data_IF_977496777858
#
_entry.id   IF_977496777858
#
_cell.length_a   1.000
_cell.length_b   1.000
_cell.length_c   1.000
_cell.angle_alpha   90.00
_cell.angle_beta   90.00
_cell.angle_gamma   90.00
#
_symmetry.space_group_name_H-M   'P 1'
#
loop_
_entity.id
_entity.type
_entity.pdbx_description
1 polymer ?
#
# COMPACT_ATOMS: atom_id res chain seq x y z
N UNK A 1 -3.82 7.07 -18.94
CA UNK A 1 -3.75 7.20 -17.63
C UNK A 1 -2.96 6.86 -16.88
N UNK A 2 -2.40 7.34 -15.73
CA UNK A 2 -1.73 6.85 -14.72
C UNK A 2 -2.07 6.16 -13.67
N UNK A 3 -2.43 4.72 -13.03
CA UNK A 3 -3.00 3.58 -12.18
C UNK A 3 -2.19 3.66 -11.12
N UNK A 4 -2.43 3.60 -10.05
CA UNK A 4 -1.95 3.45 -8.93
C UNK A 4 -2.56 2.29 -8.12
N UNK A 5 -1.71 1.41 -7.53
CA UNK A 5 -2.61 0.25 -6.49
C UNK A 5 -1.65 0.51 -4.77
N UNK A 6 -2.73 1.53 -3.86
CA UNK A 6 -1.99 1.35 -2.37
C UNK A 6 -2.10 0.32 -1.60
N UNK A 7 -1.11 -0.81 -1.47
CA UNK A 7 -1.52 -1.94 -0.76
C UNK A 7 -0.97 -1.58 0.82
N UNK A 8 -2.00 -2.20 2.11
CA UNK A 8 -1.72 -1.75 2.97
C UNK A 8 -2.27 -2.85 3.93
N UNK A 9 -1.96 -3.17 4.71
CA UNK A 9 -2.72 -4.47 6.09
C UNK A 9 -3.96 -3.32 6.11
N UNK A 10 -5.19 -4.34 6.75
CA UNK A 10 -6.72 -4.13 7.34
C UNK A 10 -6.56 -3.33 8.38
N UNK A 11 -6.78 -1.66 8.44
CA UNK A 11 -6.28 -1.28 10.38
C UNK A 11 -6.97 -2.06 11.11
N UNK A 12 -7.86 -2.78 10.97
CA UNK A 12 -8.40 -3.87 12.16
C UNK A 12 -7.54 -4.88 12.25
N UNK A 13 -6.80 -5.39 11.88
CA UNK A 13 -5.61 -6.52 12.11
C UNK A 13 -4.55 -6.24 13.04
N UNK A 14 -4.30 -4.46 12.86
CA UNK A 14 -2.92 -3.92 12.94
C UNK A 14 -3.07 -4.26 14.51
N UNK A 15 -1.39 -4.53 15.36
CA UNK A 15 -1.48 -4.36 16.55
C UNK A 15 -0.67 -3.38 17.06
N UNK A 16 -1.42 -2.36 17.89
CA UNK A 16 -1.40 -0.88 17.94
C UNK A 16 -0.96 -1.15 19.29
N UNK A 17 -0.49 -2.03 20.22
CA UNK A 17 0.67 -2.12 21.18
C UNK A 17 2.20 -1.84 20.34
N UNK A 18 2.19 -2.39 19.66
CA UNK A 18 3.65 -2.35 19.06
C UNK A 18 3.99 -1.13 18.80
N UNK A 19 5.46 -1.02 19.78
CA UNK A 19 6.27 -0.07 20.23
C UNK A 19 6.46 1.14 18.87
N UNK A 20 6.38 0.26 18.07
CA UNK A 20 6.82 1.29 16.22
C UNK A 20 6.29 2.37 15.89
N UNK A 21 4.81 1.88 16.51
CA UNK A 21 3.53 2.61 15.60
C UNK A 21 3.83 4.02 16.85
N UNK A 22 3.53 5.29 15.99
CA UNK A 22 3.01 6.71 16.69
C UNK A 22 2.45 6.21 18.03
N UNK A 23 2.65 7.44 18.97
CA UNK A 23 1.55 7.11 20.08
C UNK A 23 -0.35 7.58 19.69
N UNK A 24 -0.79 6.59 20.12
CA UNK A 24 -2.19 6.99 19.98
C UNK A 24 -2.56 6.60 18.50
N UNK A 25 -2.08 6.13 18.23
CA UNK A 25 -2.25 5.51 16.59
C UNK A 25 -3.78 4.64 17.18
N UNK A 26 -4.65 4.25 15.79
CA UNK A 26 -5.53 3.41 15.43
C UNK A 26 -6.09 3.56 14.31
N UNK A 27 -7.39 2.46 14.34
CA UNK A 27 -7.76 2.25 13.24
C UNK A 27 -8.01 3.42 12.49
N UNK A 28 -8.81 3.88 13.41
CA UNK A 28 -9.61 4.84 12.69
C UNK A 28 -9.33 6.16 12.14
N UNK A 29 -7.82 6.33 12.60
CA UNK A 29 -6.87 7.31 11.78
C UNK A 29 -5.99 7.33 10.71
N UNK A 30 -6.21 5.82 10.69
CA UNK A 30 -4.73 4.94 10.10
C UNK A 30 -6.22 5.15 8.40
N UNK A 31 -7.49 4.79 8.50
CA UNK A 31 -8.42 4.68 7.74
C UNK A 31 -8.49 6.38 7.38
N UNK A 32 -8.31 7.29 8.39
CA UNK A 32 -8.76 8.60 7.73
C UNK A 32 -7.36 9.50 6.40
N UNK A 33 -6.32 8.31 6.99
CA UNK A 33 -4.89 8.73 6.40
C UNK A 33 -5.08 8.09 5.00
N UNK A 34 -5.66 6.71 4.61
CA UNK A 34 -5.87 6.05 3.39
C UNK A 34 -6.92 6.87 2.81
N UNK A 35 -8.14 7.39 3.29
CA UNK A 35 -9.14 8.25 2.56
C UNK A 35 -8.30 9.39 1.59
N UNK A 36 -7.69 9.92 2.86
CA UNK A 36 -6.66 11.57 1.99
C UNK A 36 -5.81 11.18 1.26
N UNK A 37 -5.08 9.80 1.17
CA UNK A 37 -3.82 9.09 0.20
C UNK A 37 -4.30 9.44 -1.05
N UNK A 38 -5.97 8.70 -0.93
CA UNK A 38 -6.41 8.32 -2.53
C UNK A 38 -6.99 9.48 -2.63
N UNK A 39 -7.01 10.52 -1.82
CA UNK A 39 -7.93 11.88 -2.75
C UNK A 39 -6.63 12.20 -3.37
N UNK A 40 -5.69 12.45 -2.72
CA UNK A 40 -4.42 13.06 -3.19
C UNK A 40 -3.90 12.60 -4.44
N UNK A 41 -4.12 11.67 -4.70
CA UNK A 41 -3.50 10.96 -5.81
C UNK A 41 -4.74 11.23 -6.94
N UNK A 42 -6.19 11.41 -6.57
CA UNK A 42 -7.00 11.83 -7.74
C UNK A 42 -7.02 12.62 -8.15
N UNK A 43 -6.31 14.24 -6.98
CA UNK A 43 -6.32 15.06 -7.01
C UNK A 43 -5.00 15.45 -8.25
N UNK A 44 -3.95 14.44 -8.40
CA UNK A 44 -3.06 14.38 -9.40
C UNK A 44 -3.71 13.86 -10.70
N UNK A 45 -4.64 13.60 -10.64
CA UNK A 45 -5.11 13.06 -12.03
C UNK A 45 -4.76 11.25 -12.30
N UNK A 46 -4.42 10.58 -11.19
CA UNK A 46 -4.19 9.19 -11.03
C UNK A 46 -5.22 8.62 -11.18
N UNK A 47 -5.92 7.25 -11.19
CA UNK A 47 -6.82 6.30 -10.92
C UNK A 47 -5.99 5.51 -9.47
N UNK A 48 -6.43 5.62 -8.61
CA UNK A 48 -5.79 4.83 -7.43
C UNK A 48 -6.90 4.01 -7.03
N UNK A 49 -6.43 2.73 -6.58
CA UNK A 49 -7.06 1.36 -6.35
C UNK A 49 -6.39 1.34 -4.89
N UNK A 50 -7.54 0.55 -4.02
CA UNK A 50 -7.05 0.47 -2.92
C UNK A 50 -6.99 -1.44 -2.26
N UNK A 51 -5.87 -1.96 -2.00
CA UNK A 51 -5.42 -3.02 -1.64
C UNK A 51 -5.43 -3.10 -0.18
N UNK A 52 -6.75 -3.73 0.71
CA UNK A 52 -6.16 -3.92 1.98
C UNK A 52 -5.76 -5.50 2.32
N UNK A 53 -4.97 -5.85 3.11
CA UNK A 53 -4.51 -7.13 3.54
C UNK A 53 -4.31 -7.61 4.83
N UNK A 54 -5.20 -8.90 5.25
CA UNK A 54 -4.80 -9.60 6.08
C UNK A 54 -3.65 -10.00 6.03
N UNK A 55 -2.75 -10.08 7.73
CA UNK A 55 -1.35 -10.61 8.12
C UNK A 55 -1.93 -12.33 8.28
N UNK A 56 -2.38 -13.50 7.11
CA UNK A 56 -2.65 -14.23 6.87
C UNK A 56 -2.48 -15.18 5.62
N UNK A 57 -2.76 -16.10 5.25
CA UNK A 57 -2.47 -16.76 4.25
C UNK A 57 -3.43 -16.26 2.68
N UNK A 58 -3.77 -15.41 3.43
CA UNK A 58 -4.79 -14.81 2.00
C UNK A 58 -4.33 -13.41 1.69
N UNK A 59 -3.15 -12.98 2.31
CA UNK A 59 -2.66 -11.77 1.30
C UNK A 59 -2.08 -11.96 0.29
N UNK A 60 -1.30 -12.98 -0.16
CA UNK A 60 -0.93 -13.56 -1.35
C UNK A 60 -2.20 -13.76 -2.57
N UNK A 61 -2.93 -14.44 -2.16
CA UNK A 61 -3.81 -14.62 -3.35
C UNK A 61 -4.45 -12.97 -3.47
N UNK A 62 -5.26 -12.33 -2.50
CA UNK A 62 -5.61 -10.90 -2.50
C UNK A 62 -4.76 -9.81 -3.26
N UNK A 63 -3.33 -9.98 -2.92
CA UNK A 63 -2.94 -9.00 -3.86
C UNK A 63 -2.78 -9.26 -5.11
N UNK A 64 -2.33 -10.42 -5.43
CA UNK A 64 -2.54 -11.09 -6.72
C UNK A 64 -3.71 -11.07 -7.67
N UNK A 65 -5.01 -10.69 -6.79
CA UNK A 65 -5.98 -10.57 -7.45
C UNK A 65 -5.88 -9.02 -7.81
N UNK A 66 -5.74 -8.26 -7.03
CA UNK A 66 -5.68 -7.06 -7.38
C UNK A 66 -4.64 -6.52 -8.60
N UNK A 67 -3.57 -7.12 -8.62
CA UNK A 67 -2.45 -7.03 -9.19
C UNK A 67 -3.13 -7.80 -11.22
N UNK A 68 -3.77 -8.63 -10.82
CA UNK A 68 -4.50 -9.00 -11.82
C UNK A 68 -5.22 -8.61 -12.85
N UNK A 69 -6.55 -7.74 -11.57
CA UNK A 69 -7.39 -6.94 -12.41
C UNK A 69 -7.31 -5.70 -13.14
N UNK A 70 -6.18 -5.05 -12.95
CA UNK A 70 -5.96 -4.10 -13.69
C UNK A 70 -4.33 -4.07 -13.96
N UNK A 71 -4.03 -3.22 -15.19
CA UNK A 71 -2.60 -3.00 -15.48
C UNK A 71 -2.08 -1.32 -14.58
N UNK A 72 -1.32 -1.66 -13.33
CA UNK A 72 -0.51 -0.37 -12.59
C UNK A 72 0.47 -0.13 -13.30
N UNK A 73 0.81 1.42 -13.05
CA UNK A 73 2.22 2.05 -13.36
C UNK A 73 3.11 2.34 -11.75
N UNK A 74 2.40 2.16 -10.88
CA UNK A 74 2.97 2.57 -9.09
C UNK A 74 2.25 1.52 -8.41
N UNK A 75 3.04 0.52 -7.82
CA UNK A 75 2.40 -0.25 -6.35
C UNK A 75 3.19 0.53 -5.21
N UNK A 76 2.42 1.13 -4.38
CA UNK A 76 2.71 2.09 -3.23
C UNK A 76 2.31 1.05 -1.71
N UNK A 77 3.75 0.58 -0.78
CA UNK A 77 3.61 -0.22 -0.13
C UNK A 77 3.34 0.18 1.19
N UNK A 78 2.32 0.09 2.39
CA UNK A 78 2.24 0.70 3.42
C UNK A 78 3.23 0.19 4.43
N UNK A 79 3.50 1.59 5.51
CA UNK A 79 4.28 1.20 5.88
C UNK A 79 3.99 0.63 7.19
N UNK A 80 2.99 0.18 7.49
CA UNK A 80 2.71 -0.59 8.35
C UNK A 80 3.07 -2.73 8.14
N UNK A 81 3.18 -2.39 6.53
CA UNK A 81 3.71 -3.89 6.16
C UNK A 81 5.16 -3.32 6.36
N UNK A 82 5.64 -2.89 6.16
CA UNK A 82 7.35 -2.90 6.14
C UNK A 82 7.79 -2.67 7.43
N UNK A 83 7.05 -2.10 8.30
CA UNK A 83 7.98 -1.35 9.27
C UNK A 83 7.68 -2.47 10.70
N UNK A 84 6.75 -3.24 10.45
CA UNK A 84 6.30 -3.87 11.80
C UNK A 84 7.05 -5.28 11.56
N UNK A 85 8.32 -5.44 12.13
CA UNK A 85 8.86 -6.93 12.19
C UNK A 85 8.33 -8.43 11.92
N UNK A 86 7.12 -8.47 12.08
CA UNK A 86 6.18 -9.61 12.21
C UNK A 86 5.63 -9.85 11.04
N UNK A 87 5.45 -8.64 10.13
CA UNK A 87 4.96 -8.54 8.79
C UNK A 87 6.01 -8.56 7.45
N UNK A 88 7.35 -9.42 7.93
CA UNK A 88 8.18 -9.57 7.03
C UNK A 88 7.89 -10.46 6.50
N UNK A 89 7.00 -11.23 6.33
CA UNK A 89 6.82 -12.47 5.62
C UNK A 89 5.25 -11.97 4.36
N UNK A 90 4.60 -11.39 4.95
CA UNK A 90 3.78 -10.45 4.40
C UNK A 90 4.48 -9.39 3.52
N UNK A 91 5.47 -8.84 3.84
CA UNK A 91 5.59 -7.69 2.82
C UNK A 91 6.67 -8.41 1.55
N UNK A 92 7.58 -9.75 1.99
CA UNK A 92 7.97 -10.26 0.95
C UNK A 92 6.73 -11.34 -0.27
N UNK A 93 5.46 -11.58 0.61
CA UNK A 93 4.39 -12.03 -0.49
C UNK A 93 4.28 -10.96 -1.35
N UNK A 94 3.96 -9.64 -0.63
CA UNK A 94 3.66 -8.62 -1.76
C UNK A 94 4.74 -8.40 -2.72
N UNK A 95 5.70 -7.94 -2.34
CA UNK A 95 7.17 -7.97 -4.14
C UNK A 95 6.83 -9.33 -4.53
N UNK A 96 6.73 -10.04 -4.07
CA UNK A 96 7.31 -11.38 -4.70
C UNK A 96 5.96 -11.53 -6.14
N UNK A 97 4.65 -10.98 -5.43
CA UNK A 97 3.37 -10.91 -6.05
C UNK A 97 3.91 -9.88 -7.07
N UNK A 98 4.44 -8.56 -6.97
CA UNK A 98 4.02 -7.43 -7.54
C UNK A 98 5.48 -7.82 -9.02
N UNK A 99 6.30 -8.68 -8.41
CA UNK A 99 7.84 -8.77 -9.16
C UNK A 99 7.15 -10.05 -10.26
N UNK A 100 6.30 -11.08 -9.88
CA UNK A 100 5.52 -11.67 -10.86
C UNK A 100 3.89 -11.14 -12.05
N UNK A 101 3.59 -10.55 -11.14
CA UNK A 101 2.52 -10.16 -11.85
C UNK A 101 2.13 -8.79 -12.67
N UNK A 102 3.13 -7.87 -12.27
CA UNK A 102 3.47 -7.06 -12.63
C UNK A 102 4.68 -6.10 -12.39
N UNK A 103 5.46 -6.77 -13.42
CA UNK A 103 7.22 -6.62 -13.50
C UNK A 103 7.21 -5.39 -14.14
N UNK A 104 6.37 -4.41 -14.91
CA UNK A 104 6.28 -3.47 -15.40
C UNK A 104 6.00 -2.01 -14.58
N UNK A 105 5.52 -2.37 -13.23
CA UNK A 105 4.70 -1.65 -12.30
C UNK A 105 6.23 -1.43 -11.05
N UNK A 106 6.57 0.30 -11.18
CA UNK A 106 7.49 0.53 -10.14
C UNK A 106 6.43 0.08 -8.50
N UNK A 107 8.14 0.37 -7.37
CA UNK A 107 7.38 -0.10 -6.35
C UNK A 107 7.96 1.02 -5.73
N UNK A 108 6.87 1.42 -4.47
CA UNK A 108 7.34 2.86 -3.71
C UNK A 108 6.90 1.87 -2.37
N UNK A 109 7.32 3.23 -1.36
CA UNK A 109 7.38 2.52 0.29
C UNK A 109 6.75 3.97 0.97
N UNK A 110 5.78 4.45 1.54
CA UNK A 110 5.30 5.62 2.05
C UNK A 110 5.68 5.27 3.64
N UNK A 111 5.72 6.48 4.27
CA UNK A 111 6.17 6.43 5.78
C UNK A 111 4.95 6.43 6.69
N UNK A 112 3.73 7.19 6.09
CA UNK A 112 2.99 6.66 6.52
C UNK A 112 1.87 7.33 5.72
N UNK A 113 0.20 6.48 5.76
CA UNK A 113 -0.57 6.76 4.81
C UNK A 113 -0.86 8.28 4.21
N UNK A 114 -0.82 9.46 4.74
CA UNK A 114 -1.04 10.52 3.93
C UNK A 114 0.86 10.87 2.89
N UNK A 115 1.37 10.37 3.16
CA UNK A 115 2.83 10.75 1.97
C UNK A 115 3.19 9.70 0.92
N UNK A 116 1.42 8.67 0.43
CA UNK A 116 1.71 7.77 -0.56
C UNK A 116 1.66 8.45 -1.89
N UNK A 117 1.17 9.45 -1.77
CA UNK A 117 0.77 9.62 -3.18
C UNK A 117 2.85 10.45 -3.44
N UNK A 118 3.28 11.21 -2.51
CA UNK A 118 4.25 11.60 -2.88
C UNK A 118 5.59 10.47 -3.02
N UNK A 119 5.10 9.17 -2.30
CA UNK A 119 5.96 7.89 -2.58
C UNK A 119 5.83 8.06 -3.58
N UNK A 120 4.59 7.37 -4.90
CA UNK A 120 4.36 7.38 -5.79
C UNK A 120 5.12 8.07 -6.79
N UNK A 121 4.81 9.14 -6.58
CA UNK A 121 5.42 9.96 -7.82
C UNK A 121 7.28 9.76 -7.57
N UNK A 122 7.70 9.65 -6.65
CA UNK A 122 9.36 9.84 -7.02
C UNK A 122 9.59 8.81 -8.29
N UNK A 123 9.08 7.96 -8.34
CA UNK A 123 9.12 6.74 -9.73
C UNK A 123 8.30 6.93 -10.68
N UNK A 124 7.17 7.79 -10.94
CA UNK A 124 6.28 7.54 -11.88
C UNK A 124 6.96 8.91 -12.56
N UNK A 125 6.71 8.77 -14.03
CA UNK A 125 7.35 9.62 -15.00
C UNK A 125 6.36 10.94 -15.31
N UNK A 126 7.18 11.96 -15.38
CA UNK A 126 6.10 13.01 -15.49
C UNK A 126 5.39 12.75 -16.95
N UNK A 127 4.23 13.07 -16.78
CA UNK A 127 3.46 13.26 -18.12
C UNK A 127 3.97 14.43 -19.29
#
# INVERSE_FOLDING_TARGET
MTRVLFVGQQPETVDYTDPILPPGMNAERINAGIALALKQMAERGWHADLCLLRPDETAGPDVERSLKAQTYDCVVIGAGIRQLSRNLPMLETVINAVHRAAPAATIAFNTHPEDSADAAARWLKAD
#
